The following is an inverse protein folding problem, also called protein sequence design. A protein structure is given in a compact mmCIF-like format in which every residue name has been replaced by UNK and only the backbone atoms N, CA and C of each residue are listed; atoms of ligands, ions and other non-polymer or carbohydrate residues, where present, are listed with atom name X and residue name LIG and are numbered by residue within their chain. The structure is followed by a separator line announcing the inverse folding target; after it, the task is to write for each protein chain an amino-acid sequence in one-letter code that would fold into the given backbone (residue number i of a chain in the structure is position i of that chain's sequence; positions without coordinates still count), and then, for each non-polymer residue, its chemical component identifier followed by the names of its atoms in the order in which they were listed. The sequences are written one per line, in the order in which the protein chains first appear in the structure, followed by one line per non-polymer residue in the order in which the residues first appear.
data_IF_840060327902
#
_entry.id   IF_840060327902
#
_cell.length_a   1.000
_cell.length_b   1.000
_cell.length_c   1.000
_cell.angle_alpha   90.00
_cell.angle_beta   90.00
_cell.angle_gamma   90.00
#
_symmetry.space_group_name_H-M   'P 1'
#
loop_
_entity.id
_entity.type
_entity.pdbx_description
1 polymer ?
#
# COMPACT_ATOMS: atom_id res chain seq x y z
N UNK A 1 18.49 21.12 -8.87
CA UNK A 1 17.22 20.47 -8.99
C UNK A 1 16.58 19.37 -8.54
N UNK A 2 15.92 20.34 -6.92
CA UNK A 2 15.31 19.30 -6.21
C UNK A 2 13.97 18.79 -6.31
N UNK A 3 13.94 17.92 -6.71
CA UNK A 3 12.61 17.21 -6.54
C UNK A 3 11.97 17.07 -5.45
N UNK A 4 11.27 18.22 -4.83
CA UNK A 4 10.36 18.20 -3.41
C UNK A 4 9.21 16.74 -3.86
N UNK A 5 9.59 15.72 -3.04
CA UNK A 5 8.88 14.59 -2.64
C UNK A 5 7.35 15.19 -2.19
N UNK A 6 6.41 15.25 -3.43
CA UNK A 6 5.13 15.23 -2.00
C UNK A 6 4.86 14.61 -1.36
N UNK A 7 4.98 14.24 -0.58
CA UNK A 7 4.28 13.66 1.23
C UNK A 7 3.08 12.66 0.75
N UNK A 8 3.53 11.61 -0.07
CA UNK A 8 2.49 10.86 -0.54
C UNK A 8 1.38 10.36 0.80
N UNK A 9 0.09 10.00 0.61
CA UNK A 9 -0.79 9.98 1.73
C UNK A 9 -0.58 8.43 2.40
N UNK A 10 -0.38 8.22 3.62
CA UNK A 10 0.10 6.73 3.49
C UNK A 10 -1.39 6.48 4.29
N UNK A 11 -1.58 5.26 3.25
CA UNK A 11 -2.39 4.05 3.35
C UNK A 11 -2.93 3.16 4.55
N UNK A 12 -1.99 2.72 4.51
CA UNK A 12 -1.40 2.03 5.59
C UNK A 12 -0.32 1.06 5.59
N UNK A 13 -0.35 0.04 6.27
CA UNK A 13 0.76 -1.06 6.31
C UNK A 13 0.90 -2.60 6.16
N UNK A 14 2.01 -2.98 5.25
CA UNK A 14 1.57 -4.42 5.10
C UNK A 14 2.26 -5.28 6.61
N UNK A 15 1.04 -5.99 6.52
CA UNK A 15 0.92 -6.87 7.97
C UNK A 15 1.57 -8.82 7.52
N UNK A 16 1.28 -8.78 6.41
CA UNK A 16 1.55 -10.24 6.16
C UNK A 16 2.17 -10.38 4.31
N UNK A 17 3.33 -10.67 4.00
CA UNK A 17 3.88 -10.76 2.91
C UNK A 17 4.68 -12.25 2.59
N UNK A 18 4.00 -12.79 1.80
CA UNK A 18 4.80 -13.75 1.07
C UNK A 18 6.02 -12.91 0.33
N UNK A 19 8.07 -13.41 0.62
CA UNK A 19 8.82 -12.92 0.28
C UNK A 19 8.96 -12.68 -1.45
N UNK A 20 7.42 -12.80 -2.37
CA UNK A 20 7.47 -12.35 -3.72
C UNK A 20 6.62 -11.53 -3.93
N UNK A 21 6.51 -10.50 -3.52
CA UNK A 21 5.65 -9.26 -3.73
C UNK A 21 7.01 -8.10 -3.83
N UNK A 22 6.36 -7.65 -4.94
CA UNK A 22 6.93 -5.85 -5.33
C UNK A 22 5.70 -4.91 -4.82
N UNK A 23 6.72 -3.88 -4.62
CA UNK A 23 5.94 -2.56 -4.69
C UNK A 23 6.30 -1.52 -5.08
N UNK A 24 5.54 -0.76 -6.00
CA UNK A 24 6.34 0.75 -6.44
C UNK A 24 5.53 1.84 -6.15
N UNK A 25 6.07 2.21 -5.02
CA UNK A 25 5.86 3.70 -4.24
C UNK A 25 5.37 4.99 -5.79
N UNK A 26 4.97 5.73 -5.26
CA UNK A 26 4.89 7.06 -6.28
C UNK A 26 6.25 7.79 -6.24
N UNK A 27 6.82 8.30 -7.33
CA UNK A 27 8.16 8.62 -7.27
C UNK A 27 9.31 8.06 -6.94
N UNK A 28 9.04 6.74 -6.80
CA UNK A 28 10.10 5.90 -6.43
C UNK A 28 10.46 4.71 -7.63
N UNK A 29 11.34 3.70 -7.35
CA UNK A 29 11.75 2.16 -7.81
C UNK A 29 11.28 1.73 -7.26
N UNK A 30 10.38 0.48 -8.20
CA UNK A 30 10.01 -0.84 -7.77
C UNK A 30 11.23 -1.20 -6.96
N UNK A 31 10.35 -2.15 -6.00
CA UNK A 31 11.36 -2.71 -4.94
C UNK A 31 10.44 -3.97 -4.19
N UNK A 32 11.19 -4.76 -3.44
CA UNK A 32 10.40 -6.12 -3.07
C UNK A 32 10.00 -5.43 -1.46
N UNK A 33 8.16 -5.56 -1.35
CA UNK A 33 7.42 -5.28 -0.31
C UNK A 33 7.92 -6.47 0.56
N UNK A 34 8.08 -5.43 1.99
CA UNK A 34 8.40 -6.27 2.89
C UNK A 34 7.48 -5.96 4.18
N UNK A 35 7.39 -6.96 5.34
CA UNK A 35 5.96 -6.84 6.39
C UNK A 35 6.67 -5.79 7.09
N UNK A 36 6.05 -4.90 7.22
CA UNK A 36 5.71 -3.54 8.20
C UNK A 36 6.23 -2.49 7.75
N UNK A 37 6.22 -2.37 6.32
CA UNK A 37 6.43 -1.15 5.00
C UNK A 37 5.42 -0.49 5.01
N UNK A 38 5.29 1.05 5.08
CA UNK A 38 4.19 1.64 4.62
C UNK A 38 3.66 1.41 3.24
N UNK A 39 2.11 1.39 3.07
CA UNK A 39 1.87 1.16 1.84
C UNK A 39 1.24 2.80 1.48
N UNK A 40 1.33 3.86 0.37
CA UNK A 40 0.92 4.80 -0.05
C UNK A 40 0.35 4.93 -0.80
N UNK A 41 -0.74 5.93 -0.90
CA UNK A 41 -1.72 6.59 -2.12
C UNK A 41 -0.52 6.54 -3.47
N UNK A 42 -1.71 5.98 -4.56
CA UNK A 42 -0.99 5.75 -5.89
C UNK A 42 0.59 4.87 -6.04
N UNK A 43 0.88 3.65 -4.69
CA UNK A 43 1.70 2.70 -4.54
C UNK A 43 0.76 1.89 -5.64
N UNK A 44 1.69 0.85 -6.31
CA UNK A 44 1.34 -0.58 -7.00
C UNK A 44 1.79 -1.31 -6.09
N UNK A 45 0.86 -2.64 -6.02
CA UNK A 45 1.56 -3.92 -5.72
C UNK A 45 1.55 -4.92 -6.70
N UNK A 46 2.44 -5.77 -6.83
CA UNK A 46 2.35 -6.73 -7.35
C UNK A 46 2.87 -8.19 -6.78
N UNK A 47 2.25 -9.14 -7.14
CA UNK A 47 2.65 -10.73 -6.64
C UNK A 47 2.56 -11.38 -7.91
N UNK A 48 3.44 -12.31 -7.58
CA UNK A 48 4.21 -13.62 -8.04
C UNK A 48 3.43 -14.87 -7.92
N UNK A 49 3.92 -16.04 -8.95
CA UNK A 49 2.46 -17.29 -8.85
C UNK A 49 2.32 -17.72 -7.53
N UNK A 50 2.88 -17.29 -6.08
CA UNK A 50 2.73 -17.63 -5.12
C UNK A 50 2.58 -16.92 -4.17
N UNK A 51 2.66 -15.41 -4.64
CA UNK A 51 2.48 -14.22 -3.81
C UNK A 51 1.47 -14.13 -3.05
N UNK A 52 1.28 -13.62 -2.02
CA UNK A 52 0.39 -13.01 -1.08
C UNK A 52 1.05 -12.01 -0.33
N UNK A 53 -0.02 -10.66 -0.10
CA UNK A 53 0.48 -9.49 0.67
C UNK A 53 -1.37 -9.57 1.30
N UNK A 54 -1.33 -9.15 2.49
CA UNK A 54 -2.07 -8.53 3.56
C UNK A 54 -1.60 -7.06 3.61
N UNK A 55 -2.50 -5.99 3.41
CA UNK A 55 -2.59 -4.69 4.05
C UNK A 55 -3.06 -4.60 5.23
N UNK A 56 -2.93 -3.96 5.89
CA UNK A 56 -3.97 -3.06 7.33
C UNK A 56 -3.91 -1.70 7.14
N UNK A 57 -4.98 -1.12 6.81
CA UNK A 57 -5.41 0.00 6.80
C UNK A 57 -5.32 1.07 7.93
N UNK A 58 -4.97 2.34 7.49
CA UNK A 58 -4.98 3.21 8.77
C UNK A 58 -6.73 3.61 9.32
N UNK A 59 -7.60 2.94 8.84
CA UNK A 59 -8.92 2.91 9.57
C UNK A 59 -9.32 1.31 10.20
N UNK A 60 -8.28 0.46 10.15
CA UNK A 60 -8.42 -1.10 10.79
C UNK A 60 -9.16 -2.15 10.14
N UNK A 61 -9.41 -1.75 9.30
CA UNK A 61 -9.60 -3.23 8.05
C UNK A 61 -8.61 -3.55 7.37
N UNK A 62 -8.54 -4.30 6.90
CA UNK A 62 -7.74 -5.26 5.96
C UNK A 62 -8.06 -5.88 4.94
N UNK A 63 -7.23 -5.58 4.18
CA UNK A 63 -7.29 -6.28 2.74
C UNK A 63 -6.40 -7.51 1.85
N UNK A 64 -6.75 -8.46 1.22
CA UNK A 64 -5.59 -9.48 1.20
C UNK A 64 -5.19 -9.34 -0.69
N UNK A 65 -3.85 -9.48 -1.33
CA UNK A 65 -3.65 -9.73 -2.59
C UNK A 65 -3.37 -11.19 -2.85
N UNK A 66 -3.80 -11.18 -3.55
CA UNK A 66 -3.94 -13.41 -3.71
C UNK A 66 -2.46 -13.25 -4.64
N UNK A 67 -2.21 -14.39 -5.28
CA UNK A 67 -0.93 -14.49 -6.29
C UNK A 67 -1.32 -14.47 -7.38
N UNK A 68 -0.01 -13.84 -8.67
CA UNK A 68 -0.54 -12.83 -9.82
C UNK A 68 -1.36 -11.97 -9.80
N UNK A 69 -1.13 -11.48 -9.32
CA UNK A 69 -2.07 -10.11 -8.50
C UNK A 69 -1.40 -8.67 -8.85
N UNK A 70 -2.28 -7.74 -9.73
CA UNK A 70 -1.49 -6.30 -9.57
C UNK A 70 -2.51 -5.02 -9.27
N UNK A 71 -2.35 -4.36 -8.39
CA UNK A 71 -3.06 -3.64 -7.51
C UNK A 71 -2.23 -2.30 -7.31
N UNK A 72 -3.26 -1.40 -8.07
CA UNK A 72 -2.84 0.47 -7.77
C UNK A 72 -3.55 0.67 -6.42
N UNK A 73 -2.98 1.41 -5.52
CA UNK A 73 -4.10 2.01 -4.62
C UNK A 73 -4.36 3.48 -5.30
N UNK A 74 -5.15 3.42 -6.27
CA UNK A 74 -5.77 4.63 -6.88
C UNK A 74 -6.78 5.73 -6.25
N UNK A 75 -7.76 4.71 -5.73
CA UNK A 75 -8.58 5.83 -4.14
C UNK A 75 -8.56 5.47 -2.95
N UNK A 76 -7.98 6.48 -2.14
CA UNK A 76 -8.36 6.14 -0.70
C UNK A 76 -9.10 7.09 -0.21
N UNK A 77 -10.38 6.49 -0.22
CA UNK A 77 -11.77 7.54 0.20
C UNK A 77 -11.73 7.30 2.05
N UNK A 78 -10.94 7.62 2.29
CA UNK A 78 -10.65 7.88 3.86
C UNK A 78 -10.72 9.77 4.55
N UNK A 79 -11.56 9.77 5.50
CA UNK A 79 -12.15 11.00 6.09
C UNK A 79 -11.69 10.93 7.58
N UNK A 80 -10.41 11.39 7.61
CA UNK A 80 -10.35 11.49 9.07
C UNK A 80 -11.46 12.56 10.22
N UNK A 81 -11.86 13.04 9.75
CA UNK A 81 -13.03 14.04 10.08
C UNK A 81 -14.46 13.55 10.06
N UNK A 82 -14.46 12.50 9.29
CA UNK A 82 -16.19 11.91 9.79
C UNK A 82 -16.31 10.49 11.18
N UNK A 83 -15.29 10.47 12.20
CA UNK A 83 -14.96 10.03 13.11
C UNK A 83 -15.82 11.68 14.24
N UNK A 84 -16.57 11.78 13.78
CA UNK A 84 -17.97 12.40 14.96
C UNK A 84 -18.94 13.19 14.81
N UNK A 85 -20.00 12.60 14.03
CA UNK A 85 -21.42 13.17 14.76
C UNK A 85 -21.28 13.18 16.17
N UNK A 86 -21.46 14.33 17.26
CA UNK A 86 -21.68 14.32 18.17
C UNK A 86 -22.65 13.77 18.84
#
# INVERSE_FOLDING_TARGET
MDATAEAADRVGVASAVTPKATSTPPGAGTRTLKIGKSVFYNERITTSDSGVVQVLLVDGSTFTVGPRSSLLIDKFVYNPHKARAR
#
